data_IF_360606410468
#
_entry.id   IF_360606410468
#
_cell.length_a   1.000
_cell.length_b   1.000
_cell.length_c   1.000
_cell.angle_alpha   90.00
_cell.angle_beta   90.00
_cell.angle_gamma   90.00
#
_symmetry.space_group_name_H-M   'P 1'
#
loop_
_entity.id
_entity.type
_entity.pdbx_description
1 polymer ?
#
# COMPACT_ATOMS: atom_id res chain seq x y z
N UNK A 1 -1.14 9.34 -16.30
CA UNK A 1 -0.62 9.93 -15.43
C UNK A 1 -1.40 11.32 -14.77
N UNK A 2 -1.66 11.11 -13.37
CA UNK A 2 -2.60 12.50 -13.29
C UNK A 2 -2.06 12.89 -12.01
N UNK A 3 -1.06 14.01 -12.28
CA UNK A 3 -0.38 15.20 -11.52
C UNK A 3 -1.43 15.94 -10.97
N UNK A 4 -2.01 16.07 -9.69
CA UNK A 4 -2.93 16.76 -9.48
C UNK A 4 -2.41 17.97 -8.19
N UNK A 5 -1.64 18.89 -8.48
CA UNK A 5 -1.18 20.37 -7.69
C UNK A 5 -1.90 20.57 -6.53
N UNK A 6 -2.62 19.87 -6.04
CA UNK A 6 -2.55 19.98 -4.36
C UNK A 6 -3.08 18.84 -4.15
N UNK A 7 -2.04 17.88 -3.33
CA UNK A 7 -2.28 16.90 -2.29
C UNK A 7 -1.19 16.80 -2.28
N UNK A 8 -0.52 15.74 -1.10
CA UNK A 8 0.43 14.51 -0.54
C UNK A 8 0.68 13.68 -2.32
N UNK A 9 2.20 13.52 -2.47
CA UNK A 9 2.75 12.99 -3.78
C UNK A 9 2.15 11.30 -3.35
N UNK A 10 0.63 11.48 -5.09
CA UNK A 10 0.13 9.91 -4.59
C UNK A 10 1.08 9.01 -4.95
N UNK A 11 0.69 7.93 -3.88
CA UNK A 11 1.96 7.19 -3.11
C UNK A 11 1.99 6.10 -4.71
N UNK A 12 2.79 5.51 -5.33
CA UNK A 12 2.87 4.75 -6.65
C UNK A 12 2.23 3.55 -6.73
N UNK A 13 1.07 3.00 -7.45
CA UNK A 13 -0.09 1.98 -7.38
C UNK A 13 0.70 0.59 -7.06
N UNK A 14 1.75 0.67 -7.64
CA UNK A 14 2.68 -0.69 -7.41
C UNK A 14 3.23 -0.29 -6.36
N UNK A 15 3.48 0.52 -5.35
CA UNK A 15 4.35 0.18 -4.25
C UNK A 15 2.59 -0.56 -3.14
N UNK A 16 1.83 0.11 -3.63
CA UNK A 16 0.51 0.11 -2.80
C UNK A 16 0.24 -1.52 -3.01
N UNK A 17 -0.02 -2.16 -4.00
CA UNK A 17 -0.36 -3.01 -4.65
C UNK A 17 0.80 -4.57 -4.01
N UNK A 18 1.94 -4.00 -3.94
CA UNK A 18 3.21 -4.85 -3.15
C UNK A 18 2.64 -4.98 -1.75
N UNK A 19 1.89 -3.88 -0.87
CA UNK A 19 1.88 -3.98 0.52
C UNK A 19 0.46 -4.70 0.64
N UNK A 20 -0.39 -4.65 -0.55
CA UNK A 20 -1.67 -5.55 -0.44
C UNK A 20 -0.94 -7.38 -0.73
N UNK A 21 -0.34 -7.75 -1.63
CA UNK A 21 0.32 -8.91 -1.49
C UNK A 21 0.87 -9.15 0.03
N UNK A 22 1.61 -8.47 0.63
CA UNK A 22 2.39 -8.37 1.86
C UNK A 22 1.10 -8.73 2.87
N UNK A 23 0.13 -8.17 2.73
CA UNK A 23 -0.93 -7.88 3.75
C UNK A 23 -1.75 -9.40 3.46
N UNK A 24 -1.67 -9.93 2.38
CA UNK A 24 -2.59 -10.90 2.33
C UNK A 24 -1.72 -12.53 2.49
N UNK A 25 -0.26 -11.76 2.15
CA UNK A 25 0.80 -13.54 2.74
C UNK A 25 0.75 -13.68 4.04
N UNK A 26 0.94 -12.38 5.36
CA UNK A 26 1.02 -12.71 6.40
C UNK A 26 -0.75 -11.97 7.21
N UNK A 27 -1.43 -12.74 6.41
CA UNK A 27 -2.69 -12.28 6.89
C UNK A 27 -2.73 -10.96 7.79
N UNK A 28 -2.27 -9.93 7.52
CA UNK A 28 -2.58 -8.90 8.58
C UNK A 28 -3.59 -7.54 7.96
N UNK A 29 -3.88 -6.96 8.64
CA UNK A 29 -4.91 -5.88 8.91
C UNK A 29 -4.03 -4.73 8.58
N UNK A 30 -5.13 -4.05 8.07
CA UNK A 30 -4.50 -2.54 7.37
C UNK A 30 -3.22 -1.84 8.34
N UNK A 31 -3.82 -1.93 9.65
CA UNK A 31 -3.26 -0.98 10.41
C UNK A 31 -2.11 -1.49 10.61
N UNK A 32 -1.82 -2.92 11.04
CA UNK A 32 -0.87 -3.86 11.02
C UNK A 32 0.40 -4.05 10.09
N UNK A 33 -0.21 -4.02 9.11
CA UNK A 33 0.78 -3.83 8.12
C UNK A 33 1.46 -2.61 7.91
N UNK A 34 0.77 -1.22 7.61
CA UNK A 34 1.15 0.13 8.23
C UNK A 34 2.31 -0.08 9.54
N UNK A 35 1.98 -0.75 10.57
CA UNK A 35 3.21 -1.11 12.07
C UNK A 35 4.32 -1.79 11.10
N UNK A 36 3.79 -2.83 10.34
CA UNK A 36 5.17 -3.36 9.64
C UNK A 36 6.35 -2.58 8.56
N UNK A 37 5.27 -2.30 7.71
CA UNK A 37 6.21 -0.96 7.29
C UNK A 37 7.21 0.04 8.28
N UNK A 38 6.56 0.39 9.00
CA UNK A 38 7.18 1.59 10.06
C UNK A 38 8.36 1.21 10.97
N UNK A 39 8.11 -0.71 11.32
CA UNK A 39 9.19 -1.07 12.29
C UNK A 39 9.95 -1.78 11.38
N UNK A 40 9.72 -2.48 10.19
CA UNK A 40 10.22 -3.88 9.51
C UNK A 40 11.34 -2.97 8.11
N UNK A 41 12.30 -2.98 7.74
CA UNK A 41 12.80 -2.63 6.55
C UNK A 41 13.04 -3.98 5.35
N UNK A 42 12.62 -4.70 5.67
CA UNK A 42 12.60 -5.58 4.91
C UNK A 42 11.28 -5.62 4.08
N UNK A 43 10.03 -5.10 4.71
CA UNK A 43 8.78 -4.83 4.30
C UNK A 43 8.86 -3.27 3.34
N UNK A 44 9.71 -2.30 4.00
CA UNK A 44 10.21 -1.11 3.38
C UNK A 44 10.50 -1.62 2.06
N UNK A 45 12.02 -2.65 2.50
CA UNK A 45 12.51 -2.79 0.94
C UNK A 45 11.80 -3.41 -0.39
N UNK A 46 10.82 -4.47 -0.06
CA UNK A 46 9.79 -5.04 -1.08
C UNK A 46 8.68 -4.00 -1.65
N UNK A 47 8.63 -2.99 -0.70
CA UNK A 47 7.59 -1.81 -1.50
C UNK A 47 8.06 -0.98 -2.40
N UNK A 48 9.31 -0.84 -2.03
CA UNK A 48 10.69 0.23 -2.47
C UNK A 48 10.35 1.48 -1.96
N UNK A 49 9.99 1.59 -0.44
CA UNK A 49 10.14 2.57 0.13
C UNK A 49 11.49 3.56 0.54
N UNK A 50 11.79 4.26 0.99
CA UNK A 50 13.04 4.66 0.86
C UNK A 50 12.98 4.91 2.93
N UNK A 51 13.66 4.72 3.44
CA UNK A 51 13.81 4.58 5.26
C UNK A 51 13.45 6.26 5.57
N UNK A 52 13.57 7.44 4.79
CA UNK A 52 13.48 8.42 4.92
C UNK A 52 12.32 8.88 4.59
N UNK A 53 11.25 7.75 3.84
CA UNK A 53 9.70 8.48 3.68
C UNK A 53 8.90 7.97 4.89
N UNK A 54 7.72 8.71 4.00
CA UNK A 54 6.52 8.34 5.74
C UNK A 54 6.18 7.22 4.85
N UNK A 55 5.43 6.34 6.18
CA UNK A 55 4.56 5.23 5.48
C UNK A 55 3.15 5.68 4.85
N UNK A 56 2.88 4.79 4.22
CA UNK A 56 1.20 5.10 3.29
C UNK A 56 0.26 4.77 4.39
N UNK A 57 -0.44 5.45 5.27
CA UNK A 57 -1.28 5.26 6.68
C UNK A 57 -2.11 3.94 6.09
N UNK A 58 -2.53 3.22 7.07
CA UNK A 58 -3.92 2.61 6.95
C UNK A 58 -5.04 2.92 6.07
N UNK A 59 -5.24 4.51 5.58
CA UNK A 59 -6.84 4.49 4.94
C UNK A 59 -5.97 4.37 3.54
N UNK A 60 -4.98 4.88 2.80
CA UNK A 60 -4.20 4.56 1.57
C UNK A 60 -5.01 3.24 1.43
N UNK A 61 -4.57 2.33 1.95
CA UNK A 61 -3.99 0.80 1.34
C UNK A 61 -5.95 0.36 1.05
N UNK A 62 -7.27 0.90 1.95
CA UNK A 62 -8.16 0.84 2.25
C UNK A 62 -9.31 1.48 1.18
N UNK A 63 -8.34 2.73 0.66
CA UNK A 63 -8.79 3.26 -0.92
C UNK A 63 -8.48 3.10 -2.04
N UNK A 64 -7.06 1.81 -1.72
CA UNK A 64 -6.57 1.46 -3.18
C UNK A 64 -7.33 0.43 -3.25
N UNK A 65 -7.60 -1.02 -1.98
CA UNK A 65 -9.01 -1.86 -2.25
C UNK A 65 -9.89 -1.97 -2.73
N UNK A 66 -10.59 -0.49 -2.30
CA UNK A 66 -11.92 0.12 -3.08
C UNK A 66 -11.70 0.18 -4.22
N UNK A 67 -10.51 0.75 -4.80
CA UNK A 67 -10.48 0.93 -6.23
C UNK A 67 -10.19 -0.25 -7.07
N UNK A 68 -9.14 -1.82 -6.49
CA UNK A 68 -9.54 -2.76 -7.03
C UNK A 68 -11.20 -3.46 -7.03
N UNK A 69 -11.87 -3.30 -6.27
CA UNK A 69 -12.86 -3.94 -5.92
C UNK A 69 -14.09 -3.39 -7.04
N UNK A 70 -13.80 -2.11 -7.05
CA UNK A 70 -14.72 -1.23 -8.17
C UNK A 70 -14.27 -2.14 -9.98
N UNK A 71 -13.40 -2.53 -9.73
CA UNK A 71 -13.15 -3.21 -10.96
C UNK A 71 -12.75 -4.46 -11.03
N UNK A 72 -13.35 -5.42 -10.05
CA UNK A 72 -13.48 -6.82 -9.78
C UNK A 72 -12.09 -7.30 -10.02
N UNK A 73 -11.34 -6.85 -9.74
CA UNK A 73 -9.81 -6.88 -9.33
C UNK A 73 -9.36 -7.82 -8.35
N UNK A 74 -9.93 -7.51 -7.51
CA UNK A 74 -9.50 -8.15 -5.83
C UNK A 74 -9.37 -10.07 -6.35
N UNK A 75 -10.55 -10.34 -7.03
CA UNK A 75 -10.66 -11.57 -7.03
C UNK A 75 -9.29 -12.20 -7.67
N UNK A 76 -8.95 -11.93 -8.59
CA UNK A 76 -7.58 -12.01 -9.32
C UNK A 76 -6.41 -12.04 -8.58
N UNK A 77 -6.44 -11.54 -7.53
CA UNK A 77 -5.02 -11.42 -6.71
C UNK A 77 -5.26 -12.35 -5.48
N UNK A 78 -5.89 -13.44 -5.31
CA UNK A 78 -6.04 -14.09 -4.25
C UNK A 78 -5.74 -15.48 -5.31
#
# INVERSE_FOLDING_TARGET
>A
MHSSARGEKAWPPLMIFKALLLQSWYNLSDSALEKQLACDLLFRRFIALDISESVPDHSTFWRFRQKLDKLLLMDKLL
#
